data_IF_999569236310
#
_entry.id   IF_999569236310
#
_cell.length_a   1.000
_cell.length_b   1.000
_cell.length_c   1.000
_cell.angle_alpha   90.00
_cell.angle_beta   90.00
_cell.angle_gamma   90.00
#
_symmetry.space_group_name_H-M   'P 1'
#
loop_
_entity.id
_entity.type
_entity.pdbx_description
1 polymer ?
#
# COMPACT_ATOMS: atom_id res chain seq x y z
N UNK A 1 9.58 2.88 -18.15
CA UNK A 1 10.93 2.55 -18.09
C UNK A 1 12.14 3.81 -17.85
N UNK A 2 11.60 3.90 -16.62
CA UNK A 2 12.18 5.38 -15.93
C UNK A 2 11.09 5.14 -13.89
N UNK A 3 12.09 6.08 -13.18
CA UNK A 3 11.11 5.95 -12.25
C UNK A 3 10.34 7.23 -12.10
N UNK A 4 9.07 6.38 -12.14
CA UNK A 4 7.48 7.17 -12.19
C UNK A 4 6.97 7.59 -11.07
N UNK A 5 6.13 8.67 -10.78
CA UNK A 5 4.94 8.78 -10.05
C UNK A 5 3.59 8.60 -10.39
N UNK A 6 2.68 8.11 -10.21
CA UNK A 6 1.36 7.62 -10.67
C UNK A 6 0.29 8.39 -9.56
N UNK A 7 -0.61 8.71 -9.68
CA UNK A 7 -1.33 9.48 -9.10
C UNK A 7 -2.91 8.89 -9.80
N UNK A 8 -3.80 8.18 -9.23
CA UNK A 8 -5.12 7.77 -9.42
C UNK A 8 -6.24 8.69 -9.21
N UNK A 9 -6.24 9.24 -7.89
CA UNK A 9 -6.84 9.64 -7.31
C UNK A 9 -8.38 9.11 -7.25
N UNK A 10 -9.51 9.87 -7.28
CA UNK A 10 -10.73 9.45 -6.99
C UNK A 10 -11.62 8.28 -7.96
N UNK A 11 -11.58 7.32 -7.68
CA UNK A 11 -12.48 6.24 -8.21
C UNK A 11 -12.28 5.10 -8.49
N UNK A 12 -12.30 4.63 -8.87
CA UNK A 12 -11.66 2.91 -9.45
C UNK A 12 -10.65 3.36 -10.43
N UNK A 13 -9.30 2.83 -10.00
CA UNK A 13 -8.21 3.52 -10.87
C UNK A 13 -7.61 2.11 -11.13
N UNK A 14 -6.60 2.34 -12.48
CA UNK A 14 -6.04 1.27 -12.65
C UNK A 14 -4.31 1.95 -12.93
N UNK A 15 -3.56 1.50 -11.66
CA UNK A 15 -1.88 1.98 -11.74
C UNK A 15 -0.70 0.85 -12.45
N UNK A 16 -0.16 1.22 -12.81
CA UNK A 16 1.03 0.26 -13.62
C UNK A 16 1.88 1.34 -13.51
N UNK A 17 2.99 1.56 -12.67
CA UNK A 17 4.69 1.86 -12.76
C UNK A 17 5.13 1.17 -13.80
N UNK A 18 5.11 -0.08 -14.40
CA UNK A 18 6.10 -0.91 -15.12
C UNK A 18 7.30 -1.33 -15.29
N UNK A 19 8.50 -0.33 -15.38
CA UNK A 19 9.74 -0.59 -14.93
C UNK A 19 10.68 0.57 -14.28
N UNK A 20 11.42 0.16 -13.40
CA UNK A 20 11.94 1.40 -12.55
C UNK A 20 11.45 1.35 -11.32
N UNK A 21 12.40 2.44 -10.35
CA UNK A 21 11.25 2.17 -8.90
C UNK A 21 10.54 3.64 -8.84
N UNK A 22 9.03 3.11 -9.07
CA UNK A 22 8.04 3.76 -8.96
C UNK A 22 7.31 4.57 -7.74
N UNK A 23 6.67 5.52 -7.44
CA UNK A 23 5.39 5.83 -6.40
C UNK A 23 4.34 5.79 -6.79
N UNK A 24 3.27 4.81 -6.20
CA UNK A 24 2.32 4.82 -6.72
C UNK A 24 1.11 5.23 -5.86
N UNK A 25 -0.12 6.47 -5.95
CA UNK A 25 -0.92 6.74 -5.59
C UNK A 25 -2.50 6.40 -5.79
N UNK A 26 -2.96 5.37 -5.18
CA UNK A 26 -4.23 5.34 -5.68
C UNK A 26 -5.31 5.99 -5.50
N UNK A 27 -4.96 6.39 -4.51
CA UNK A 27 -6.25 7.61 -4.08
C UNK A 27 -7.51 7.14 -3.24
N UNK A 28 -8.90 7.40 -4.00
CA UNK A 28 -10.07 6.73 -2.88
C UNK A 28 -10.62 6.05 -3.69
N UNK A 29 -10.66 5.11 -3.32
CA UNK A 29 -11.84 4.02 -4.31
C UNK A 29 -11.75 2.57 -4.02
N UNK A 30 -11.77 1.61 -5.07
CA UNK A 30 -11.16 0.17 -5.03
C UNK A 30 -10.35 0.35 -6.44
N UNK A 31 -9.15 0.26 -6.45
CA UNK A 31 -7.68 0.51 -7.18
C UNK A 31 -7.17 -0.89 -7.56
N UNK A 32 -6.67 -0.69 -8.63
CA UNK A 32 -5.19 -1.69 -9.22
C UNK A 32 -4.33 -1.58 -9.35
N UNK A 33 -3.25 -1.92 -8.61
CA UNK A 33 -2.26 -1.26 -8.47
C UNK A 33 -1.25 -2.46 -8.65
N UNK A 34 -0.27 -1.99 -9.79
CA UNK A 34 0.61 -2.50 -10.43
C UNK A 34 1.96 -2.44 -10.06
N UNK A 35 3.45 -2.40 -9.69
CA UNK A 35 4.29 -1.79 -9.17
C UNK A 35 5.28 -2.10 -10.59
N UNK A 36 5.37 -3.78 -10.93
CA UNK A 36 6.07 -4.06 -12.02
C UNK A 36 7.36 -4.38 -11.70
N UNK A 37 8.61 -3.98 -12.43
CA UNK A 37 9.70 -4.79 -12.35
C UNK A 37 10.59 -3.13 -11.23
N UNK A 38 11.18 -3.61 -10.39
CA UNK A 38 11.47 -2.26 -9.49
C UNK A 38 11.81 -2.72 -8.18
N UNK A 39 11.70 -1.46 -7.62
CA UNK A 39 11.65 -1.41 -5.97
C UNK A 39 10.03 -0.25 -5.90
N UNK A 40 9.31 -0.61 -6.01
CA UNK A 40 7.57 0.02 -6.05
C UNK A 40 7.09 0.11 -4.70
N UNK A 41 6.46 1.38 -4.57
CA UNK A 41 6.18 2.22 -3.69
C UNK A 41 4.98 2.60 -3.59
N UNK A 42 3.86 1.82 -2.60
CA UNK A 42 2.54 2.37 -2.75
C UNK A 42 2.32 3.11 -1.51
N UNK A 43 2.08 4.76 -2.16
CA UNK A 43 1.19 5.83 -1.06
C UNK A 43 -0.13 6.04 -0.72
N UNK A 44 -0.58 5.99 0.51
CA UNK A 44 -1.48 6.62 1.45
C UNK A 44 -1.81 7.87 2.48
N UNK A 45 -0.14 8.13 2.20
CA UNK A 45 0.42 9.65 2.74
C UNK A 45 -1.19 10.74 3.07
N UNK A 46 -1.92 10.58 1.50
CA UNK A 46 -3.00 11.75 1.91
C UNK A 46 -3.92 10.97 1.95
N UNK A 47 -3.93 9.82 2.18
CA UNK A 47 -5.71 9.40 3.24
C UNK A 47 -6.09 9.75 4.24
N UNK A 48 -6.98 10.55 4.13
CA UNK A 48 -8.07 11.19 5.46
C UNK A 48 -8.28 9.89 6.30
N UNK A 49 -8.00 8.86 6.35
CA UNK A 49 -8.59 7.55 7.20
C UNK A 49 -7.62 6.70 7.61
N UNK A 50 -7.50 5.78 8.51
CA UNK A 50 -6.66 4.97 8.78
C UNK A 50 -5.88 4.03 7.78
N UNK A 51 -4.74 3.77 8.04
CA UNK A 51 -4.35 3.21 6.16
C UNK A 51 -4.11 1.56 6.72
N UNK A 52 -4.81 0.22 6.49
CA UNK A 52 -4.19 -1.01 7.06
C UNK A 52 -3.73 -1.29 5.89
N UNK A 53 -2.37 -1.63 5.54
CA UNK A 53 -2.11 -2.66 4.12
C UNK A 53 -1.34 -3.92 4.89
N UNK A 54 -1.78 -5.19 4.05
CA UNK A 54 -1.01 -6.43 4.08
C UNK A 54 -0.47 -6.49 2.74
N UNK A 55 1.25 -6.81 2.84
CA UNK A 55 2.00 -6.72 1.90
C UNK A 55 2.06 -8.32 1.08
N UNK A 56 1.09 -9.08 1.45
CA UNK A 56 0.91 -10.30 0.51
C UNK A 56 -0.94 -10.63 -0.10
N UNK A 57 -1.36 -9.44 -0.73
CA UNK A 57 -2.35 -9.59 -1.57
C UNK A 57 -3.39 -9.08 -1.51
N UNK A 58 -4.09 -8.64 -0.37
CA UNK A 58 -5.06 -7.45 -0.17
C UNK A 58 -4.96 -6.63 1.19
N UNK A 59 -4.47 -5.55 0.58
CA UNK A 59 -5.30 -4.34 1.19
C UNK A 59 -6.75 -4.42 2.03
N UNK A 60 -6.77 -4.41 3.29
CA UNK A 60 -8.46 -4.87 4.23
C UNK A 60 -8.45 -3.55 4.92
N UNK A 61 -7.91 -2.81 4.99
CA UNK A 61 -8.66 -1.67 5.93
C UNK A 61 -8.41 -0.11 5.56
N UNK A 62 -9.48 0.69 5.52
CA UNK A 62 -9.57 2.24 5.34
C UNK A 62 -9.63 2.69 4.20
N UNK A 63 -8.88 3.37 3.93
CA UNK A 63 -8.97 4.21 2.31
C UNK A 63 -7.69 2.87 1.56
N UNK A 64 -7.25 2.06 1.59
CA UNK A 64 -6.91 1.33 1.34
C UNK A 64 -7.95 0.01 1.18
N UNK A 65 -8.95 -0.11 1.43
CA UNK A 65 -10.05 -1.28 1.52
C UNK A 65 -10.49 -1.17 0.27
N UNK A 66 -9.83 -2.35 -0.41
CA UNK A 66 -10.71 -2.82 -1.56
C UNK A 66 -9.71 -2.76 -2.93
N UNK A 67 -8.63 -2.52 -2.28
CA UNK A 67 -7.71 -2.09 -3.77
C UNK A 67 -6.70 -3.71 -3.32
N UNK A 68 -6.26 -4.11 -4.73
CA UNK A 68 -5.38 -4.66 -5.13
C UNK A 68 -4.00 -4.54 -5.46
N UNK A 69 -3.25 -4.70 -4.36
CA UNK A 69 -1.86 -4.09 -5.03
C UNK A 69 -0.69 -5.62 -5.10
N UNK A 70 -0.13 -4.98 -6.45
CA UNK A 70 1.02 -6.49 -7.15
C UNK A 70 1.93 -6.35 -7.43
N UNK A 71 3.50 -6.41 -7.34
CA UNK A 71 4.96 -6.37 -7.50
C UNK A 71 4.75 -5.07 -6.87
N UNK A 72 4.36 -4.59 -5.56
CA UNK A 72 4.93 -3.64 -4.68
C UNK A 72 5.55 -4.33 -3.47
N UNK A 73 7.23 -3.20 -3.13
CA UNK A 73 7.57 -3.79 -2.14
C UNK A 73 7.66 -2.91 -1.17
N UNK A 74 7.33 -1.67 -1.14
CA UNK A 74 7.44 -0.14 -0.32
C UNK A 74 5.60 -0.03 -0.51
N UNK A 75 5.39 0.21 1.22
CA UNK A 75 3.97 0.81 1.40
C UNK A 75 4.16 2.21 2.69
N UNK A 76 4.05 3.17 1.93
CA UNK A 76 3.88 4.64 2.55
C UNK A 76 2.09 4.79 3.31
N UNK A 77 2.12 4.43 4.21
CA UNK A 77 0.54 4.80 5.09
C UNK A 77 0.42 5.96 5.15
N UNK A 78 -1.12 6.45 6.11
CA UNK A 78 -1.50 7.58 6.93
C UNK A 78 -0.96 7.69 8.07
N UNK A 79 -0.65 8.99 8.48
CA UNK A 79 -0.43 9.66 9.72
C UNK A 79 -1.81 9.01 11.03
N UNK A 80 -2.76 8.03 10.37
CA UNK A 80 -3.84 7.89 11.09
C UNK A 80 -3.32 6.05 11.47
N UNK A 81 -2.28 5.85 12.44
CA UNK A 81 -2.21 4.70 12.97
C UNK A 81 -3.09 4.02 12.65
N UNK A 82 -2.62 2.86 12.55
CA UNK A 82 -2.83 1.04 11.95
C UNK A 82 -3.43 1.03 13.65
N UNK A 83 -4.61 0.88 14.12
CA UNK A 83 -5.32 0.22 15.26
C UNK A 83 -4.54 -1.56 14.79
N UNK A 84 -3.67 -2.22 14.97
CA UNK A 84 -3.84 -3.78 14.88
C UNK A 84 -5.06 -4.47 15.94
N UNK A 85 -5.38 -4.96 15.59
CA UNK A 85 -5.99 -6.05 16.08
C UNK A 85 -4.74 -7.29 16.45
N UNK A 86 -4.47 -7.26 17.55
CA UNK A 86 -3.17 -8.50 17.06
C UNK A 86 -3.92 -9.87 17.12
N UNK A 87 -3.74 -10.68 16.25
CA UNK A 87 -4.61 -12.38 16.10
C UNK A 87 -4.20 -12.61 18.21
N UNK A 88 -5.36 -13.42 18.38
CA UNK A 88 -5.19 -13.88 19.72
C UNK A 88 -4.25 -15.05 19.37
N UNK A 89 -2.55 -14.91 19.75
CA UNK A 89 -1.81 -16.51 20.09
C UNK A 89 -0.74 -16.21 19.44
N UNK A 90 -0.31 -15.31 18.85
CA UNK A 90 1.63 -15.17 18.55
C UNK A 90 2.21 -14.94 19.40
N UNK A 91 2.82 -15.59 20.45
CA UNK A 91 3.57 -15.07 21.52
C UNK A 91 5.03 -15.66 21.01
N UNK A 92 5.66 -14.82 19.57
CA UNK A 92 6.59 -15.51 19.35
C UNK A 92 7.36 -14.41 18.68
N UNK A 93 8.45 -14.38 18.87
CA UNK A 93 9.82 -13.31 17.69
C UNK A 93 9.87 -13.91 16.63
N UNK A 94 10.11 -13.25 15.59
CA UNK A 94 9.93 -12.86 13.81
C UNK A 94 8.97 -12.98 13.19
N UNK A 95 8.11 -11.67 12.89
CA UNK A 95 8.09 -10.92 11.65
C UNK A 95 8.05 -9.51 11.56
N UNK A 96 8.97 -9.29 10.80
CA UNK A 96 9.25 -7.45 11.06
C UNK A 96 7.87 -7.16 10.40
N UNK A 97 7.25 -6.42 11.04
CA UNK A 97 6.11 -5.25 11.00
C UNK A 97 7.89 -4.15 11.03
N UNK A 98 7.65 -3.17 10.01
CA UNK A 98 8.64 -2.38 9.40
C UNK A 98 7.94 -1.38 9.97
N UNK A 99 7.66 -0.74 11.27
CA UNK A 99 7.84 0.25 12.21
C UNK A 99 8.86 1.51 11.63
N UNK A 100 8.89 1.80 10.57
CA UNK A 100 9.62 2.65 10.14
C UNK A 100 9.52 4.24 11.15
N UNK A 101 10.85 4.67 11.94
CA UNK A 101 10.80 5.69 12.71
C UNK A 101 10.94 6.99 12.26
#
# INVERSE_FOLDING_TARGET
AGNDTLVGGAGNDTLDGGAGDDVLQPGTGRDLVTGGDGRDTVSYADAGSSVTVMLWGKTTGGAALGDTLSGIEGVIGSDYKASSPAPPGMTGSSEASATIP
#
